data_IF_933704214934
#
_entry.id   IF_933704214934
#
_cell.length_a   1.000
_cell.length_b   1.000
_cell.length_c   1.000
_cell.angle_alpha   90.00
_cell.angle_beta   90.00
_cell.angle_gamma   90.00
#
_symmetry.space_group_name_H-M   'P 1'
#
loop_
_entity.id
_entity.type
_entity.pdbx_description
1 polymer ?
#
# COMPACT_ATOMS: atom_id res chain seq x y z
N UNK A 1 -5.39 -9.62 9.62
CA UNK A 1 -6.47 -10.03 9.34
C UNK A 1 -6.60 -10.86 9.95
N UNK A 2 -8.11 -11.44 10.16
CA UNK A 2 -8.91 -12.55 10.88
C UNK A 2 -9.66 -13.12 9.88
N UNK A 3 -9.93 -14.32 9.88
CA UNK A 3 -10.89 -15.13 9.42
C UNK A 3 -11.90 -15.84 9.95
N UNK A 4 -13.16 -16.40 9.68
CA UNK A 4 -14.42 -16.64 10.28
C UNK A 4 -14.64 -16.02 11.65
N UNK A 5 -14.87 -16.17 12.78
CA UNK A 5 -15.97 -16.06 14.13
C UNK A 5 -14.57 -15.26 14.66
N UNK A 6 -13.95 -14.27 15.31
CA UNK A 6 -13.25 -13.61 16.24
C UNK A 6 -12.73 -14.28 17.47
N UNK A 7 -11.73 -14.80 17.74
CA UNK A 7 -11.77 -15.40 18.82
C UNK A 7 -11.79 -14.50 19.96
N UNK A 8 -11.53 -15.02 21.56
CA UNK A 8 -10.91 -13.77 22.62
C UNK A 8 -9.33 -13.49 22.53
N UNK A 9 -9.18 -14.21 22.20
CA UNK A 9 -7.23 -14.07 21.42
C UNK A 9 -7.42 -12.54 20.52
N UNK A 10 -7.58 -13.21 19.84
CA UNK A 10 -7.95 -12.19 18.77
C UNK A 10 -8.62 -10.37 18.89
N UNK A 11 -9.48 -10.40 20.11
CA UNK A 11 -10.50 -9.24 20.49
C UNK A 11 -9.69 -8.75 21.20
N UNK A 12 -8.23 -9.39 22.17
CA UNK A 12 -7.33 -8.99 22.82
C UNK A 12 -5.88 -8.20 21.87
N UNK A 13 -6.27 -8.96 20.80
CA UNK A 13 -4.96 -8.41 19.94
C UNK A 13 -5.52 -7.16 19.45
N UNK A 14 -6.83 -7.23 18.48
CA UNK A 14 -7.56 -5.95 18.55
C UNK A 14 -7.35 -4.75 18.80
N UNK A 15 -7.13 -5.03 20.53
CA UNK A 15 -7.13 -4.38 21.32
C UNK A 15 -5.95 -3.31 21.64
N UNK A 16 -5.01 -4.30 21.64
CA UNK A 16 -3.73 -4.10 21.77
C UNK A 16 -2.96 -3.57 20.76
N UNK A 17 -3.33 -3.50 19.55
CA UNK A 17 -3.17 -2.86 17.75
C UNK A 17 -3.21 -1.65 18.09
N UNK A 18 -4.39 -1.06 18.45
CA UNK A 18 -5.46 0.02 18.93
C UNK A 18 -5.74 0.70 17.83
N UNK A 19 -6.36 -0.12 16.78
CA UNK A 19 -6.26 0.54 15.21
C UNK A 19 -7.46 1.34 14.76
N UNK A 20 -7.11 2.95 14.21
CA UNK A 20 -8.17 3.53 13.89
C UNK A 20 -9.21 3.24 13.25
N UNK A 21 -9.20 2.54 12.33
CA UNK A 21 -10.26 1.77 11.23
C UNK A 21 -10.40 0.12 11.34
N UNK A 22 -11.70 -0.53 11.32
CA UNK A 22 -11.76 -2.09 11.24
C UNK A 22 -12.91 -1.92 10.16
N UNK A 23 -12.06 -2.81 9.06
CA UNK A 23 -13.09 -3.70 8.32
C UNK A 23 -13.65 -4.63 8.26
N UNK A 24 -14.93 -4.39 8.26
CA UNK A 24 -16.06 -5.73 8.97
C UNK A 24 -16.08 -5.96 7.50
N UNK A 25 -15.96 -7.32 6.74
CA UNK A 25 -16.39 -8.32 5.60
C UNK A 25 -16.89 -9.58 6.05
N UNK A 26 -17.78 -10.01 4.98
CA UNK A 26 -18.27 -11.57 5.11
C UNK A 26 -19.54 -11.62 4.65
N UNK A 27 -19.91 -12.67 3.79
CA UNK A 27 -20.67 -13.09 3.37
C UNK A 27 -20.87 -12.43 1.73
N UNK A 28 -21.67 -13.56 0.82
CA UNK A 28 -21.70 -12.43 -0.33
C UNK A 28 -23.47 -12.26 0.21
N UNK A 29 -23.58 -11.22 -0.89
CA UNK A 29 -24.53 -11.15 -0.90
C UNK A 29 -25.79 -11.93 -0.89
N UNK A 30 -27.03 -12.12 0.22
CA UNK A 30 -27.98 -13.17 0.27
C UNK A 30 -27.29 -14.25 0.58
N UNK A 31 -26.57 -14.25 0.96
CA UNK A 31 -25.42 -15.40 1.69
C UNK A 31 -25.75 -15.66 3.12
N UNK A 32 -24.68 -16.42 3.89
CA UNK A 32 -24.20 -16.21 5.10
C UNK A 32 -24.14 -14.83 6.24
N UNK A 33 -24.98 -14.50 6.89
CA UNK A 33 -24.44 -13.10 7.71
C UNK A 33 -24.40 -13.72 9.07
N UNK A 34 -24.44 -15.18 9.45
CA UNK A 34 -24.17 -15.41 10.61
C UNK A 34 -22.97 -14.89 11.64
N UNK A 35 -22.06 -14.68 10.87
CA UNK A 35 -20.43 -14.70 11.25
C UNK A 35 -19.88 -13.28 10.83
N UNK A 36 -20.98 -12.57 10.02
CA UNK A 36 -20.49 -10.91 10.16
C UNK A 36 -21.13 -10.74 11.56
N UNK A 37 -22.30 -11.20 11.80
CA UNK A 37 -23.39 -10.45 12.70
C UNK A 37 -22.65 -10.43 14.16
N UNK A 38 -21.90 -11.88 14.57
CA UNK A 38 -21.53 -12.30 15.28
C UNK A 38 -19.70 -11.65 15.22
N UNK A 39 -19.33 -11.01 14.39
CA UNK A 39 -18.13 -10.56 14.77
C UNK A 39 -18.49 -8.74 14.84
N UNK A 40 -19.86 -8.33 14.36
CA UNK A 40 -19.85 -6.87 14.87
C UNK A 40 -20.08 -6.72 16.24
N UNK A 41 -20.95 -7.72 17.10
CA UNK A 41 -20.74 -8.08 18.17
C UNK A 41 -19.71 -8.26 19.08
N UNK A 42 -18.92 -8.80 19.10
CA UNK A 42 -17.40 -8.77 19.44
C UNK A 42 -16.49 -7.79 19.09
N UNK A 43 -16.72 -6.83 18.19
CA UNK A 43 -15.86 -5.67 17.96
C UNK A 43 -16.49 -4.94 18.42
N UNK A 44 -17.78 -4.53 19.20
CA UNK A 44 -18.35 -4.22 20.17
C UNK A 44 -18.19 -4.19 21.50
N UNK A 45 -17.72 -5.53 21.77
CA UNK A 45 -17.36 -5.55 23.07
C UNK A 45 -15.33 -5.28 23.63
N UNK A 46 -14.78 -4.44 22.49
CA UNK A 46 -13.58 -4.12 22.40
C UNK A 46 -13.73 -2.48 22.66
N UNK A 47 -13.03 -2.06 24.26
CA UNK A 47 -13.03 -1.11 24.33
C UNK A 47 -11.90 0.16 24.36
N UNK A 48 -11.51 0.15 22.73
CA UNK A 48 -11.13 1.18 21.91
C UNK A 48 -11.61 2.01 21.35
N UNK A 49 -11.36 3.07 20.77
CA UNK A 49 -11.48 4.14 20.13
C UNK A 49 -11.44 3.87 18.49
N UNK A 50 -11.77 2.70 17.93
CA UNK A 50 -12.09 2.52 16.27
C UNK A 50 -13.29 2.64 15.34
N UNK A 51 -13.91 3.15 14.51
CA UNK A 51 -14.15 3.32 13.57
C UNK A 51 -14.58 2.37 12.66
N UNK A 52 -15.26 0.99 12.80
CA UNK A 52 -15.79 0.27 11.67
C UNK A 52 -16.58 0.63 10.66
N UNK A 53 -16.00 0.18 9.34
CA UNK A 53 -16.11 0.02 8.18
C UNK A 53 -16.70 -1.40 7.76
N UNK A 54 -18.18 -1.21 7.63
CA UNK A 54 -19.01 -2.67 6.92
C UNK A 54 -19.25 -2.45 5.56
N UNK A 55 -18.63 -3.68 5.09
CA UNK A 55 -18.53 -3.68 3.35
C UNK A 55 -18.78 -5.31 3.62
N UNK A 56 -19.80 -5.98 3.92
CA UNK A 56 -19.94 -7.54 3.87
C UNK A 56 -21.62 -7.09 3.17
N UNK A 57 -21.85 -8.55 3.82
CA UNK A 57 -23.84 -8.95 2.93
C UNK A 57 -24.82 -7.79 3.49
N UNK A 58 -25.10 -7.40 2.42
CA UNK A 58 -26.24 -6.22 2.20
C UNK A 58 -27.26 -6.73 2.94
N UNK A 59 -27.68 -7.85 2.77
CA UNK A 59 -28.99 -8.60 3.48
C UNK A 59 -28.69 -8.31 5.19
N UNK A 60 -27.22 -7.84 5.72
CA UNK A 60 -27.03 -8.18 7.35
C UNK A 60 -27.24 -6.92 7.24
N UNK A 61 -27.30 -5.47 6.26
CA UNK A 61 -26.76 -4.13 6.68
C UNK A 61 -27.87 -3.47 7.78
N UNK A 62 -29.18 -3.88 8.28
CA UNK A 62 -30.40 -3.60 9.20
C UNK A 62 -29.96 -3.73 10.47
N UNK A 63 -29.71 -4.91 11.03
CA UNK A 63 -28.97 -5.76 11.84
C UNK A 63 -28.24 -5.26 12.31
N UNK A 64 -27.04 -4.81 11.56
CA UNK A 64 -25.61 -4.97 11.75
C UNK A 64 -25.16 -2.92 12.57
N UNK A 65 -26.49 -2.72 11.75
CA UNK A 65 -26.61 -1.16 11.99
C UNK A 65 -27.31 -1.15 13.57
N UNK A 66 -28.27 -1.69 13.78
CA UNK A 66 -28.96 -1.58 15.13
C UNK A 66 -27.68 -2.65 16.46
N UNK A 67 -26.78 -3.17 15.75
CA UNK A 67 -25.58 -3.60 17.14
C UNK A 67 -25.18 -2.88 17.25
N UNK A 68 -24.24 -1.84 15.94
CA UNK A 68 -23.35 -0.15 16.16
C UNK A 68 -23.93 0.41 16.76
N UNK A 69 -25.29 0.77 16.33
CA UNK A 69 -25.90 2.21 17.17
C UNK A 69 -26.22 1.80 18.78
N UNK A 70 -26.83 0.67 18.98
CA UNK A 70 -26.92 -0.01 20.63
C UNK A 70 -25.55 0.16 21.51
N UNK A 71 -24.56 -0.06 20.62
CA UNK A 71 -23.30 -0.12 21.41
C UNK A 71 -22.30 1.08 21.62
N UNK A 72 -22.75 2.26 20.54
CA UNK A 72 -22.52 3.23 20.56
C UNK A 72 -21.04 3.82 19.88
N UNK A 73 -20.36 2.28 19.47
CA UNK A 73 -19.58 2.18 18.15
C UNK A 73 -19.41 2.89 17.08
N UNK A 74 -18.45 3.79 16.72
CA UNK A 74 -18.62 4.63 15.85
C UNK A 74 -18.58 3.23 14.55
N UNK A 75 -19.26 3.79 13.08
CA UNK A 75 -19.71 2.63 11.65
C UNK A 75 -20.15 3.43 10.61
N UNK A 76 -19.73 2.69 9.88
CA UNK A 76 -20.24 3.25 8.69
C UNK A 76 -20.57 1.82 7.85
N UNK A 77 -21.79 2.24 6.64
CA UNK A 77 -22.05 0.74 6.00
C UNK A 77 -21.73 1.43 4.62
N UNK A 78 -21.21 0.25 3.44
CA UNK A 78 -20.78 0.46 2.36
C UNK A 78 -21.40 -0.66 1.64
N UNK A 79 -21.18 -0.48 0.49
CA UNK A 79 -21.43 -1.37 -0.35
C UNK A 79 -20.59 -3.06 0.06
N UNK A 80 -21.03 -4.00 -0.13
CA UNK A 80 -20.24 -5.75 0.08
C UNK A 80 -19.20 -5.64 -1.06
N UNK A 81 -18.05 -5.66 -0.53
CA UNK A 81 -16.69 -6.03 -1.04
C UNK A 81 -16.58 -7.34 -2.14
N UNK A 82 -17.15 -8.36 -1.96
CA UNK A 82 -17.47 -9.18 -2.50
C UNK A 82 -18.83 -9.75 -2.65
N UNK A 83 -20.05 -8.98 -3.33
CA UNK A 83 -21.07 -8.83 -3.99
C UNK A 83 -21.43 -10.34 -3.72
N UNK A 84 -20.87 -10.77 -4.85
CA UNK A 84 -21.17 -12.33 -5.49
C UNK A 84 -19.29 -13.04 -5.38
N UNK A 85 -19.31 -14.25 -5.47
CA UNK A 85 -18.64 -15.29 -5.33
C UNK A 85 -17.60 -14.68 -6.46
N UNK A 86 -16.07 -14.68 -5.66
CA UNK A 86 -15.14 -14.51 -6.94
C UNK A 86 -15.25 -13.23 -7.72
N UNK A 87 -16.20 -12.00 -7.27
CA UNK A 87 -16.68 -10.45 -7.99
C UNK A 87 -16.01 -10.13 -6.67
N UNK A 88 -14.98 -8.90 -7.04
CA UNK A 88 -14.59 -7.81 -6.11
C UNK A 88 -15.17 -6.60 -6.63
N UNK A 89 -15.74 -5.98 -5.98
CA UNK A 89 -16.20 -4.47 -5.85
C UNK A 89 -15.49 -3.82 -4.50
N UNK A 90 -14.24 -3.46 -4.46
CA UNK A 90 -13.60 -2.73 -3.38
C UNK A 90 -13.85 -1.34 -3.56
N UNK A 91 -14.19 -0.49 -4.61
CA UNK A 91 -14.51 0.72 -4.76
C UNK A 91 -15.12 1.29 -4.02
N UNK A 92 -16.28 0.72 -3.50
CA UNK A 92 -17.34 1.71 -2.16
C UNK A 92 -16.53 1.44 -1.13
N UNK A 93 -15.93 0.58 -0.81
CA UNK A 93 -15.39 0.60 0.71
C UNK A 93 -14.07 1.28 0.57
N UNK A 94 -13.15 1.17 -0.19
CA UNK A 94 -11.82 2.21 -0.57
C UNK A 94 -12.42 3.46 -0.52
N UNK A 95 -12.93 3.83 -0.82
CA UNK A 95 -13.72 5.23 -1.25
C UNK A 95 -14.28 6.00 0.49
N UNK A 96 -14.88 5.01 1.26
CA UNK A 96 -14.95 5.42 2.57
C UNK A 96 -14.03 5.05 3.36
N UNK A 97 -13.08 4.36 3.66
CA UNK A 97 -11.66 4.39 4.21
C UNK A 97 -10.83 5.36 3.37
N UNK A 98 -11.09 5.98 2.80
CA UNK A 98 -10.33 7.22 2.32
C UNK A 98 -11.17 8.44 2.83
N UNK A 99 -12.06 8.98 2.63
CA UNK A 99 -13.21 9.85 3.44
C UNK A 99 -12.52 9.61 4.85
N UNK A 100 -13.09 8.89 5.46
CA UNK A 100 -12.89 8.79 7.18
C UNK A 100 -11.39 9.02 7.27
N UNK A 101 -10.45 8.67 6.74
CA UNK A 101 -8.84 8.71 7.18
C UNK A 101 -8.63 10.40 6.98
N UNK A 102 -9.15 10.94 5.53
CA UNK A 102 -8.98 12.12 5.30
C UNK A 102 -9.82 13.12 6.63
N UNK A 103 -10.80 12.78 7.07
CA UNK A 103 -11.62 13.73 7.91
C UNK A 103 -10.53 13.61 9.30
N UNK A 104 -10.01 12.21 9.53
CA UNK A 104 -9.39 12.45 10.74
C UNK A 104 -7.85 13.04 11.10
N UNK A 105 -7.72 13.44 9.42
CA UNK A 105 -6.13 13.72 9.71
C UNK A 105 -6.40 15.63 9.49
N UNK A 106 -7.51 15.86 8.67
CA UNK A 106 -7.78 17.46 9.06
C UNK A 106 -8.59 18.15 10.68
N UNK A 107 -8.54 16.81 11.04
CA UNK A 107 -9.21 17.19 12.39
C UNK A 107 -7.86 17.12 13.54
N UNK A 108 -7.18 16.06 13.31
CA UNK A 108 -6.15 16.21 14.20
C UNK A 108 -4.91 16.65 13.80
N UNK A 109 -4.39 17.84 12.84
CA UNK A 109 -3.74 18.28 12.26
C UNK A 109 -4.22 19.60 12.44
N UNK A 110 -5.39 20.21 12.48
CA UNK A 110 -6.18 21.39 12.63
C UNK A 110 -6.16 22.33 11.35
N UNK A 111 -6.27 21.38 10.46
CA UNK A 111 -6.22 21.61 8.79
C UNK A 111 -7.64 22.12 8.61
N UNK A 112 -8.77 21.80 9.51
CA UNK A 112 -9.75 22.56 9.14
C UNK A 112 -10.13 23.56 8.51
N UNK A 113 -9.15 25.02 9.20
CA UNK A 113 -8.74 26.61 8.29
C UNK A 113 -8.47 26.65 7.22
N UNK A 114 -7.50 25.44 6.72
CA UNK A 114 -7.01 25.48 5.50
C UNK A 114 -7.91 25.09 4.47
N UNK A 115 -8.71 23.95 4.74
CA UNK A 115 -9.76 23.41 4.31
C UNK A 115 -10.87 24.29 3.61
N UNK A 116 -11.14 25.28 5.08
CA UNK A 116 -12.34 26.21 4.41
C UNK A 116 -11.27 27.16 3.46
N UNK A 117 -10.67 27.61 3.84
CA UNK A 117 -9.51 28.36 2.76
C UNK A 117 -9.25 28.16 1.06
N UNK A 118 -8.79 26.45 1.04
CA UNK A 118 -9.14 25.88 -0.12
C UNK A 118 -10.56 25.43 -1.01
N UNK A 119 -10.50 26.04 -2.21
CA UNK A 119 -11.74 25.14 -2.80
C UNK A 119 -12.04 24.06 -3.03
N UNK A 120 -11.24 23.61 -2.72
CA UNK A 120 -10.90 22.02 -3.11
C UNK A 120 -10.12 21.14 -2.22
N UNK A 121 -11.46 19.81 -1.94
CA UNK A 121 -10.63 18.95 -1.21
C UNK A 121 -9.13 18.69 -0.87
N UNK A 122 -8.73 18.46 0.48
CA UNK A 122 -7.26 18.33 0.88
C UNK A 122 -6.70 16.56 0.63
N UNK A 123 -6.21 16.48 -0.53
CA UNK A 123 -5.71 14.80 -0.72
C UNK A 123 -4.40 15.01 -0.07
N UNK A 124 -4.06 13.38 0.05
CA UNK A 124 -2.85 13.11 1.13
C UNK A 124 -2.10 12.94 -0.46
N UNK A 125 -0.49 13.48 -0.48
CA UNK A 125 0.50 13.31 -1.04
C UNK A 125 0.70 12.06 -2.13
N UNK A 126 0.48 10.76 -1.50
CA UNK A 126 0.37 9.52 -2.61
C UNK A 126 -0.52 8.96 -3.30
N UNK A 127 -1.67 9.59 -2.76
CA UNK A 127 -3.11 9.75 -3.51
C UNK A 127 -2.93 10.72 -5.19
N UNK A 128 -2.65 11.56 -4.48
CA UNK A 128 -2.18 12.30 -6.02
C UNK A 128 -1.33 12.26 -6.75
N UNK A 129 -0.42 11.34 -6.25
CA UNK A 129 0.50 10.64 -6.99
C UNK A 129 -0.04 9.59 -8.00
N UNK A 130 -0.56 8.83 -7.24
CA UNK A 130 -1.69 7.78 -8.37
C UNK A 130 -2.25 8.33 -8.65
N UNK A 131 -3.23 9.30 -8.41
CA UNK A 131 -4.19 10.07 -9.51
C UNK A 131 -3.40 10.18 -10.49
N UNK A 132 -2.43 11.23 -10.70
CA UNK A 132 -1.40 11.74 -11.37
C UNK A 132 -0.79 10.24 -12.45
N UNK A 133 -0.71 9.53 -11.86
CA UNK A 133 0.08 8.22 -12.85
C UNK A 133 -1.18 7.51 -13.38
N UNK A 134 -2.36 7.79 -12.77
CA UNK A 134 -3.91 7.40 -13.63
C UNK A 134 -3.76 7.90 -15.26
N UNK A 135 -4.15 9.18 -14.77
CA UNK A 135 -4.14 10.55 -15.69
C UNK A 135 -3.15 9.66 -16.78
N UNK A 136 -2.24 9.95 -16.66
CA UNK A 136 -1.14 9.74 -17.48
C UNK A 136 -1.40 8.86 -18.57
N UNK A 137 -1.40 7.04 -17.15
CA UNK A 137 -1.87 5.93 -18.22
C UNK A 137 -2.98 6.03 -19.17
N UNK A 138 -4.00 6.63 -18.81
CA UNK A 138 -5.17 7.10 -19.35
C UNK A 138 -5.44 7.97 -20.33
N UNK A 139 -4.85 8.91 -20.37
CA UNK A 139 -4.43 10.09 -20.94
C UNK A 139 -5.67 11.27 -20.62
N UNK A 140 -5.84 12.13 -21.61
CA UNK A 140 -7.21 13.37 -21.79
C UNK A 140 -8.22 13.62 -22.97
N UNK A 141 -8.74 13.93 -22.90
CA UNK A 141 -9.65 13.96 -24.02
C UNK A 141 -8.35 14.67 -25.31
N UNK A 142 -7.55 15.49 -25.25
CA UNK A 142 -7.04 15.83 -25.78
C UNK A 142 -5.24 15.51 -26.14
N UNK A 143 -5.38 14.45 -25.49
CA UNK A 143 -4.18 13.69 -25.23
C UNK A 143 -3.77 12.30 -25.37
N UNK A 144 -3.38 11.48 -25.81
CA UNK A 144 -3.70 9.78 -25.93
C UNK A 144 -2.90 9.85 -24.06
N UNK A 145 -3.36 8.73 -24.10
CA UNK A 145 -2.42 8.19 -22.43
C UNK A 145 -1.42 7.46 -22.78
N UNK A 146 -0.29 6.91 -22.07
CA UNK A 146 0.95 6.18 -22.00
C UNK A 146 0.71 4.80 -22.16
N UNK A 147 -0.56 4.20 -21.66
CA UNK A 147 -1.13 3.20 -21.33
C UNK A 147 -0.08 2.59 -20.00
N UNK A 148 0.33 1.41 -20.19
CA UNK A 148 0.94 0.89 -18.88
C UNK A 148 2.15 1.31 -18.38
N UNK A 149 2.30 1.60 -17.14
CA UNK A 149 3.25 2.23 -16.28
C UNK A 149 3.35 1.90 -15.06
N UNK A 150 5.09 2.22 -14.46
CA UNK A 150 5.53 2.11 -13.00
C UNK A 150 5.93 3.47 -12.62
N UNK A 151 5.44 4.12 -11.59
CA UNK A 151 6.27 5.12 -10.75
C UNK A 151 6.58 4.67 -9.57
N UNK A 152 7.67 5.15 -9.23
CA UNK A 152 8.62 4.92 -8.18
C UNK A 152 8.69 5.88 -7.38
N UNK A 153 8.31 6.56 -5.84
CA UNK A 153 8.21 7.73 -5.26
C UNK A 153 9.25 7.62 -4.02
N UNK A 154 10.40 7.28 -4.09
CA UNK A 154 11.42 7.75 -3.30
C UNK A 154 11.73 9.01 -2.45
N UNK A 155 10.94 8.15 -1.19
CA UNK A 155 10.81 9.53 -0.09
C UNK A 155 11.98 9.33 1.31
N UNK A 156 12.00 10.28 1.89
CA UNK A 156 12.63 10.79 3.04
C UNK A 156 12.39 9.18 4.35
N UNK A 157 11.14 9.03 4.93
CA UNK A 157 11.03 8.10 5.36
C UNK A 157 10.31 6.43 4.99
N UNK A 158 9.93 6.55 3.09
CA UNK A 158 9.16 5.70 3.02
C UNK A 158 9.54 5.51 1.46
N UNK A 159 9.41 4.59 0.65
CA UNK A 159 9.43 4.32 -0.49
C UNK A 159 8.00 3.94 -1.28
N UNK A 160 7.45 4.52 -2.36
CA UNK A 160 6.19 4.28 -2.74
C UNK A 160 6.32 3.41 -4.39
N UNK A 161 5.73 2.63 -4.58
CA UNK A 161 5.87 2.03 -5.70
C UNK A 161 3.65 2.15 -5.96
N UNK A 162 4.10 2.85 -7.35
CA UNK A 162 2.54 2.63 -8.54
C UNK A 162 2.62 2.17 -9.46
N UNK A 163 1.12 0.67 -9.85
CA UNK A 163 1.67 0.17 -10.95
C UNK A 163 0.49 0.55 -11.74
N UNK A 164 0.28 1.11 -12.37
CA UNK A 164 -1.40 1.43 -13.58
C UNK A 164 -0.82 0.37 -15.16
N UNK A 165 -1.73 -1.50 -14.65
CA UNK A 165 -1.33 -2.51 -15.67
C UNK A 165 -2.21 -3.24 -15.09
N UNK A 166 -2.64 -4.61 -16.20
CA UNK A 166 -3.52 -5.10 -15.83
C UNK A 166 -2.73 -6.31 -15.03
N UNK A 167 -1.32 -6.12 -15.10
CA UNK A 167 -0.26 -7.03 -14.96
C UNK A 167 -0.55 -8.79 -15.81
N UNK A 168 -1.07 -8.60 -16.71
CA UNK A 168 -0.77 -10.10 -17.43
C UNK A 168 0.12 -11.29 -17.58
N UNK A 169 0.16 -12.32 -17.34
CA UNK A 169 1.29 -13.18 -17.69
C UNK A 169 2.16 -12.41 -19.32
N UNK A 170 3.80 -12.63 -18.87
CA UNK A 170 4.54 -12.47 -19.78
C UNK A 170 4.81 -13.86 -20.39
N UNK A 171 5.09 -14.72 -19.68
CA UNK A 171 5.17 -16.48 -20.18
C UNK A 171 4.24 -16.99 -20.21
N UNK A 172 4.07 -17.83 -21.10
CA UNK A 172 3.68 -18.96 -21.91
C UNK A 172 2.91 -20.24 -20.67
N UNK A 173 2.11 -20.70 -20.38
CA UNK A 173 1.59 -21.86 -19.54
C UNK A 173 1.73 -21.42 -18.16
N UNK A 174 1.16 -20.26 -17.81
CA UNK A 174 1.07 -19.44 -16.73
C UNK A 174 -0.70 -19.75 -15.44
N UNK A 175 -0.53 -20.17 -14.65
CA UNK A 175 -1.84 -20.40 -14.14
C UNK A 175 -1.88 -18.95 -12.97
N UNK A 176 -2.49 -17.87 -12.90
CA UNK A 176 -2.69 -16.93 -12.23
C UNK A 176 -3.30 -17.65 -10.87
N UNK A 177 -2.99 -17.25 -9.15
CA UNK A 177 -2.94 -17.83 -8.25
C UNK A 177 -3.33 -16.07 -7.34
N UNK A 178 -4.86 -16.93 -6.86
CA UNK A 178 -4.88 -15.73 -5.86
C UNK A 178 -6.29 -14.51 -6.39
N UNK A 179 -6.69 -13.78 -5.66
CA UNK A 179 -7.49 -13.08 -6.25
C UNK A 179 -7.47 -11.68 -7.45
N UNK A 180 -7.37 -11.67 -8.29
CA UNK A 180 -7.07 -10.75 -9.10
C UNK A 180 -6.99 -9.34 -8.61
N UNK A 181 -5.87 -8.81 -9.13
CA UNK A 181 -4.68 -7.53 -8.52
C UNK A 181 -5.99 -6.02 -9.36
N UNK A 182 -5.71 -5.25 -8.57
CA UNK A 182 -6.70 -4.03 -9.28
C UNK A 182 -5.23 -3.35 -10.56
N UNK A 183 -6.07 -2.93 -11.49
CA UNK A 183 -5.11 -2.05 -12.15
C UNK A 183 -4.50 -1.34 -11.84
N UNK A 184 -5.22 -0.57 -10.77
CA UNK A 184 -3.88 0.38 -10.38
C UNK A 184 -3.52 0.37 -8.80
N UNK A 185 -2.32 -0.39 -8.64
CA UNK A 185 -2.01 -0.46 -7.24
C UNK A 185 -1.15 0.35 -6.52
N UNK A 186 -1.14 0.08 -5.57
CA UNK A 186 0.07 0.96 -4.86
C UNK A 186 0.35 0.27 -3.41
N UNK A 187 1.44 -0.18 -3.24
CA UNK A 187 2.25 -0.54 -1.89
C UNK A 187 3.32 0.97 -1.34
N UNK A 188 3.34 0.82 0.03
CA UNK A 188 4.32 1.37 0.87
C UNK A 188 5.34 0.72 1.73
N UNK A 189 6.40 0.88 1.02
CA UNK A 189 7.58 0.62 2.01
C UNK A 189 8.06 1.34 2.78
N UNK A 190 7.17 1.02 4.53
CA UNK A 190 8.20 1.73 5.10
C UNK A 190 9.09 2.19 5.72
N UNK A 191 10.12 0.79 5.77
CA UNK A 191 11.58 0.85 5.90
C UNK A 191 12.55 0.85 5.01
N UNK A 192 11.96 1.62 4.11
CA UNK A 192 13.27 1.52 2.30
C UNK A 192 12.88 3.41 2.58
N UNK A 193 13.11 4.02 3.62
CA UNK A 193 13.02 5.41 3.44
C UNK A 193 14.52 5.75 3.42
N UNK A 194 14.74 7.07 2.49
CA UNK A 194 16.40 7.90 2.49
C UNK A 194 16.71 8.77 3.11
N UNK A 195 16.21 8.55 4.69
CA UNK A 195 16.43 9.46 5.89
C UNK A 195 16.25 8.66 7.06
N UNK A 196 14.94 8.98 7.03
CA UNK A 196 13.99 8.48 8.45
C UNK A 196 14.47 6.90 8.78
N UNK A 197 14.03 6.23 7.66
CA UNK A 197 13.95 4.99 7.98
C UNK A 197 15.66 4.49 7.39
N UNK A 198 16.28 5.23 6.82
CA UNK A 198 17.77 4.41 6.57
C UNK A 198 18.58 3.99 6.98
N UNK A 199 18.80 3.57 8.27
CA UNK A 199 19.11 2.31 9.28
C UNK A 199 18.38 1.62 8.74
N UNK A 200 17.07 1.30 8.19
CA UNK A 200 16.52 0.12 8.35
C UNK A 200 16.52 -0.36 6.54
N UNK A 201 16.96 0.28 6.08
CA UNK A 201 17.04 0.04 4.38
C UNK A 201 18.57 -0.29 4.05
N UNK A 202 19.52 0.12 5.10
CA UNK A 202 20.58 -0.74 4.89
C UNK A 202 21.12 -1.60 5.33
N UNK A 203 19.77 -2.21 6.87
CA UNK A 203 20.03 -3.48 7.30
C UNK A 203 19.74 -4.49 6.10
N UNK A 204 18.77 -3.91 5.42
CA UNK A 204 18.61 -5.00 4.35
C UNK A 204 19.64 -4.80 3.13
N UNK A 205 20.68 -3.85 3.06
CA UNK A 205 21.78 -4.29 2.10
C UNK A 205 23.01 -5.40 2.27
N UNK A 206 23.31 -5.60 0.99
CA UNK A 206 24.92 -6.30 1.82
C UNK A 206 26.07 -5.54 1.28
N UNK A 207 26.31 -5.04 3.00
CA UNK A 207 27.49 -4.03 2.60
C UNK A 207 28.41 -4.41 2.26
N UNK A 208 28.53 -5.39 1.78
CA UNK A 208 30.37 -5.99 1.65
C UNK A 208 30.36 -6.38 0.59
N UNK A 209 29.10 -6.11 -0.23
CA UNK A 209 29.24 -6.17 -1.82
C UNK A 209 28.68 -4.56 -2.21
N UNK A 210 28.05 -3.84 -1.60
CA UNK A 210 28.20 -2.51 -1.31
C UNK A 210 29.90 -1.81 -1.94
N UNK A 211 30.50 -2.34 -0.64
CA UNK A 211 31.96 -1.45 -0.64
C UNK A 211 32.63 -2.05 -1.25
N UNK A 212 32.39 -3.51 -2.15
CA UNK A 212 33.20 -3.79 -3.51
C UNK A 212 32.80 -3.32 -4.51
N UNK A 213 31.99 -2.85 -4.65
CA UNK A 213 31.12 -2.19 -6.18
C UNK A 213 31.39 -0.49 -5.95
N UNK A 214 31.76 0.14 -4.97
CA UNK A 214 32.21 1.86 -4.54
C UNK A 214 33.84 2.13 -4.31
N UNK A 215 33.86 1.00 -4.03
CA UNK A 215 35.90 0.74 -3.20
C UNK A 215 36.16 1.35 -2.42
N UNK A 216 35.23 1.40 -1.48
CA UNK A 216 35.13 2.41 -0.28
C UNK A 216 34.88 1.38 0.70
N UNK A 217 35.30 1.34 1.99
CA UNK A 217 34.76 0.78 3.42
C UNK A 217 33.78 0.64 4.24
N UNK A 218 33.05 0.03 4.33
CA UNK A 218 32.12 -0.24 5.14
C UNK A 218 31.43 1.01 6.10
N UNK A 219 32.89 1.24 6.64
CA UNK A 219 32.87 2.19 7.73
C UNK A 219 32.23 3.72 7.25
N UNK A 220 32.77 3.83 5.76
CA UNK A 220 32.09 5.21 5.17
C UNK A 220 30.66 5.18 5.21
N UNK A 221 29.92 4.08 4.85
CA UNK A 221 28.82 3.65 4.33
C UNK A 221 27.95 4.02 5.79
N UNK A 222 28.39 3.35 6.85
CA UNK A 222 28.10 3.27 7.79
C UNK A 222 27.47 5.22 8.53
N UNK A 223 29.00 5.33 8.25
CA UNK A 223 29.22 6.73 9.07
C UNK A 223 28.01 7.85 8.38
N UNK A 224 28.03 7.78 6.36
CA UNK A 224 27.45 8.38 6.04
C UNK A 224 25.93 8.55 6.62
N UNK A 225 25.44 7.11 6.78
CA UNK A 225 23.96 6.84 7.15
C UNK A 225 23.60 7.44 8.41
N UNK A 226 24.76 7.64 9.34
CA UNK A 226 24.48 8.21 10.70
C UNK A 226 24.60 9.51 10.43
N UNK A 227 25.41 9.85 9.49
CA UNK A 227 25.25 11.95 9.29
C UNK A 227 23.83 11.75 8.63
N UNK A 228 23.43 11.13 8.08
CA UNK A 228 22.24 11.41 7.33
C UNK A 228 20.75 11.42 7.74
N UNK A 229 20.76 10.26 9.28
CA UNK A 229 19.84 10.31 9.98
C UNK A 229 19.87 11.46 10.73
N UNK A 230 20.82 11.95 11.83
CA UNK A 230 20.82 12.99 12.74
C UNK A 230 20.95 14.31 11.82
N UNK A 231 20.89 14.46 10.73
CA UNK A 231 20.61 15.52 9.17
C UNK A 231 19.93 15.18 8.22
N UNK A 232 18.55 15.25 8.63
CA UNK A 232 17.93 14.62 7.66
C UNK A 232 17.68 15.94 6.11
N UNK A 233 17.85 16.95 6.75
CA UNK A 233 18.16 18.04 5.93
C UNK A 233 19.38 18.11 4.61
N UNK A 234 20.48 17.52 4.71
CA UNK A 234 22.04 17.34 4.00
C UNK A 234 21.82 16.68 2.81
N UNK A 235 22.30 17.12 2.12
CA UNK A 235 22.33 16.71 0.83
C UNK A 235 23.85 16.55 0.67
N UNK A 236 24.10 15.45 -0.60
CA UNK A 236 25.62 14.84 -0.47
C UNK A 236 26.15 15.95 -1.74
N UNK A 237 27.23 16.56 -1.72
CA UNK A 237 28.04 16.94 -2.91
C UNK A 237 27.72 16.51 -4.16
N UNK A 238 27.68 17.61 -5.28
CA UNK A 238 28.01 16.69 -6.08
C UNK A 238 29.50 15.93 -6.53
N UNK A 239 29.18 14.75 -7.11
CA UNK A 239 30.33 13.95 -7.79
C UNK A 239 31.09 13.46 -6.63
N UNK A 240 30.80 13.89 -5.29
CA UNK A 240 31.27 13.31 -3.89
C UNK A 240 31.49 11.81 -3.90
N UNK A 241 31.76 11.18 -2.64
CA UNK A 241 31.83 9.77 -2.36
C UNK A 241 30.34 9.63 -1.78
N UNK A 242 29.97 10.40 -1.25
CA UNK A 242 28.51 10.43 -0.43
C UNK A 242 27.45 10.53 -1.25
N UNK A 243 28.02 10.94 -2.75
CA UNK A 243 26.28 11.51 -3.48
C UNK A 243 26.58 9.23 -4.27
N UNK A 244 27.75 9.15 -4.35
CA UNK A 244 27.72 7.75 -4.77
C UNK A 244 27.09 6.58 -3.91
N UNK A 245 27.46 7.07 -2.98
CA UNK A 245 26.56 5.92 -1.31
C UNK A 245 25.32 6.18 -1.69
N UNK A 246 24.46 7.54 -1.64
CA UNK A 246 23.10 7.92 -1.88
C UNK A 246 22.60 7.45 -2.98
N UNK A 247 23.20 7.13 -4.10
CA UNK A 247 22.51 6.68 -5.59
C UNK A 247 22.34 4.89 -5.80
N UNK A 248 23.64 4.75 -5.03
CA UNK A 248 23.73 3.10 -4.59
C UNK A 248 22.38 2.51 -3.74
N UNK A 249 22.46 3.33 -2.61
CA UNK A 249 21.34 3.00 -1.35
C UNK A 249 19.87 3.32 -2.17
N UNK A 250 19.89 4.23 -2.88
CA UNK A 250 18.77 4.42 -3.83
C UNK A 250 18.48 3.86 -4.44
N UNK A 251 19.43 2.92 -5.65
CA UNK A 251 19.08 2.20 -6.63
C UNK A 251 18.16 0.92 -5.71
N UNK A 252 19.08 0.29 -4.35
CA UNK A 252 18.71 -1.03 -3.89
C UNK A 252 17.01 -0.60 -3.14
N UNK A 253 16.95 0.66 -2.93
CA UNK A 253 15.72 0.90 -2.33
C UNK A 253 14.73 0.59 -3.36
N UNK A 254 14.99 0.83 -5.13
CA UNK A 254 13.81 1.05 -5.83
C UNK A 254 13.83 -0.75 -6.12
N UNK A 255 15.15 -1.27 -6.09
CA UNK A 255 15.19 -2.80 -6.23
C UNK A 255 14.31 -3.24 -5.61
N UNK A 256 14.26 -3.66 -4.35
CA UNK A 256 13.28 -4.11 -3.40
C UNK A 256 12.28 -4.03 -3.01
N UNK A 257 11.54 -2.34 -3.03
CA UNK A 257 10.43 -1.60 -3.46
C UNK A 257 9.55 -2.57 -4.70
N UNK A 258 10.19 -2.54 -5.75
CA UNK A 258 9.54 -3.11 -6.93
C UNK A 258 9.49 -4.08 -6.83
N UNK A 259 10.19 -5.27 -6.29
CA UNK A 259 10.60 -7.00 -6.15
C UNK A 259 8.89 -6.96 -5.41
N UNK A 260 8.89 -6.33 -4.34
CA UNK A 260 7.86 -6.46 -2.98
C UNK A 260 6.53 -5.97 -3.36
N UNK A 261 6.91 -5.24 -4.77
CA UNK A 261 5.45 -4.82 -6.10
C UNK A 261 5.35 -5.54 -6.11
N UNK A 262 5.63 -6.56 -7.46
CA UNK A 262 5.60 -7.30 -8.17
C UNK A 262 5.45 -8.64 -8.34
N UNK A 263 4.87 -9.50 -8.92
CA UNK A 263 4.34 -10.92 -8.49
C UNK A 263 5.28 -11.34 -8.87
N UNK A 264 5.13 -12.60 -8.29
CA UNK A 264 6.31 -13.76 -7.85
C UNK A 264 5.99 -14.89 -9.12
N UNK A 265 6.52 -15.56 -10.16
CA UNK A 265 6.70 -16.82 -10.46
C UNK A 265 7.23 -17.76 -9.88
N UNK A 266 6.41 -19.29 -10.24
CA UNK A 266 6.80 -20.47 -9.42
C UNK A 266 6.58 -21.05 -9.99
N UNK A 267 7.70 -22.32 -10.39
CA UNK A 267 7.96 -22.91 -11.28
C UNK A 267 6.65 -23.92 -10.84
N UNK A 268 6.13 -25.12 -11.28
CA UNK A 268 5.41 -26.15 -11.24
C UNK A 268 5.71 -27.60 -12.48
N UNK A 269 6.49 -28.50 -11.81
CA UNK A 269 6.75 -29.68 -12.71
C UNK A 269 5.13 -30.93 -12.69
N UNK A 270 5.16 -30.67 -13.83
CA UNK A 270 4.01 -31.56 -14.04
C UNK A 270 4.04 -32.98 -14.92
N UNK A 271 3.40 -33.99 -15.23
CA UNK A 271 3.93 -34.88 -15.99
C UNK A 271 4.04 -34.59 -17.68
N UNK A 272 3.38 -33.16 -18.03
CA UNK A 272 3.23 -32.36 -19.30
C UNK A 272 4.44 -31.55 -19.85
N UNK A 273 4.91 -31.53 -18.28
CA UNK A 273 6.46 -30.43 -18.91
C UNK A 273 6.28 -29.30 -17.57
N UNK A 274 6.91 -28.56 -17.61
CA UNK A 274 7.23 -27.47 -16.61
C UNK A 274 6.16 -26.45 -17.14
N UNK A 275 5.71 -25.98 -16.13
CA UNK A 275 4.44 -24.74 -16.21
C UNK A 275 4.60 -23.82 -14.97
N UNK A 276 4.73 -22.53 -14.73
CA UNK A 276 4.61 -21.67 -14.10
C UNK A 276 2.97 -21.56 -13.36
N UNK A 277 2.95 -20.86 -12.06
CA UNK A 277 2.15 -20.60 -11.50
C UNK A 277 2.84 -18.38 -11.10
N UNK A 278 1.75 -17.30 -11.15
CA UNK A 278 1.98 -16.30 -11.05
C UNK A 278 0.84 -15.86 -9.30
N UNK A 279 1.66 -15.50 -8.88
CA UNK A 279 1.03 -14.42 -7.83
C UNK A 279 1.30 -13.18 -7.68
N UNK A 280 0.25 -12.01 -7.93
CA UNK A 280 0.31 -11.10 -8.24
C UNK A 280 0.36 -10.53 -9.44
N UNK A 281 1.09 -9.20 -9.66
CA UNK A 281 1.11 -8.70 -10.81
C UNK A 281 2.31 -9.18 -11.74
N UNK A 282 2.64 -9.45 -13.23
CA UNK A 282 3.51 -9.53 -14.03
C UNK A 282 3.90 -8.25 -14.95
N UNK A 283 4.76 -7.09 -14.09
CA UNK A 283 5.48 -5.91 -14.40
C UNK A 283 6.62 -5.76 -15.42
N UNK A 284 7.16 -7.28 -16.35
CA UNK A 284 8.17 -7.34 -16.89
C UNK A 284 8.02 -6.47 -18.31
N UNK A 285 6.29 -6.44 -18.68
CA UNK A 285 6.68 -6.11 -19.73
C UNK A 285 6.12 -4.29 -19.68
N UNK A 286 6.25 -3.94 -18.68
CA UNK A 286 5.71 -2.49 -18.40
C UNK A 286 6.98 -1.44 -19.25
N UNK A 287 6.28 -0.46 -20.37
CA UNK A 287 7.13 0.08 -20.95
C UNK A 287 7.62 1.57 -20.58
N UNK A 288 6.76 1.86 -19.51
CA UNK A 288 7.22 3.22 -18.78
C UNK A 288 7.54 3.20 -17.70
N UNK A 289 8.69 3.52 -17.15
CA UNK A 289 9.27 4.13 -15.75
C UNK A 289 9.17 5.20 -15.17
N UNK A 290 8.51 6.11 -14.08
CA UNK A 290 8.81 6.92 -13.70
C UNK A 290 9.02 7.13 -12.27
N UNK A 291 10.49 8.30 -12.00
CA UNK A 291 11.11 8.10 -10.80
C UNK A 291 10.81 9.68 -10.38
N UNK A 292 10.23 9.61 -8.79
CA UNK A 292 9.40 10.72 -8.23
C UNK A 292 10.58 10.95 -7.20
N UNK A 293 10.80 11.86 -6.56
CA UNK A 293 11.43 12.22 -5.41
C UNK A 293 12.89 12.60 -5.36
N UNK A 294 13.26 13.64 -4.10
CA UNK A 294 14.35 14.50 -4.08
C UNK A 294 15.75 13.35 -4.57
N UNK A 295 15.94 12.18 -4.44
CA UNK A 295 16.62 11.45 -4.61
C UNK A 295 16.94 11.06 -6.73
N UNK A 296 15.83 11.28 -7.17
CA UNK A 296 15.80 11.34 -8.59
C UNK A 296 16.13 12.96 -9.57
N UNK A 297 15.71 13.77 -8.93
CA UNK A 297 15.82 15.33 -8.64
C UNK A 297 17.14 15.68 -8.96
N UNK A 298 18.28 15.19 -7.92
CA UNK A 298 18.85 15.76 -7.51
C UNK A 298 20.37 14.46 -7.66
N UNK A 299 19.96 13.65 -8.29
CA UNK A 299 20.62 12.78 -8.74
C UNK A 299 22.06 13.01 -10.32
#
# INVERSE_FOLDING_TARGET
TYAFEISQAEQAEIFDIRPDLVLLCGGTDGGNKEVILANARRLCQIECPFTVVVAGNKCASFELEEIFRASGKPFVITENVMPEFNRLNIEPARRKIKELFISRIIEAKGLSRIQEMCKTDIIPTPLAVLNACELLSKGTKNMPGLGDLLAVDIGGATTDVYSISDGRPTLENVTVKGLPEPVSKRTVEGDLGMRYSLPSLVDELDLDAFSKELSIDRSEVVDWVKTCTQHPGLLAEAESREQKIEELIARNAVKIAVERHAGTYQPVYTPFGQVYTLTGKDLAAIPFVIGIGGVVINA
#
